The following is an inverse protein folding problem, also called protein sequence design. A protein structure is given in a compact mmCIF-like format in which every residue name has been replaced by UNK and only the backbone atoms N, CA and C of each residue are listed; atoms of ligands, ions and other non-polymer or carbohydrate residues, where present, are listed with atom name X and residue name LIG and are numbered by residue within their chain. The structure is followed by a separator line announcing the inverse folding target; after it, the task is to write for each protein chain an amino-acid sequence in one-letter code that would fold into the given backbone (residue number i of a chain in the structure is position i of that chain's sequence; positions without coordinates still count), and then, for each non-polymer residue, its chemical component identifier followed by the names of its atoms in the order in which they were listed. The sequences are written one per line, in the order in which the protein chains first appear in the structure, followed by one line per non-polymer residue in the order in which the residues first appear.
data_IF_910291994329
#
_entry.id   IF_910291994329
#
_cell.length_a   1.000
_cell.length_b   1.000
_cell.length_c   1.000
_cell.angle_alpha   90.00
_cell.angle_beta   90.00
_cell.angle_gamma   90.00
#
_symmetry.space_group_name_H-M   'P 1'
#
loop_
_entity.id
_entity.type
_entity.pdbx_description
1 polymer ?
#
# COMPACT_ATOMS: atom_id res chain seq x y z
N UNK A 1 -22.82 -0.71 -14.91
CA UNK A 1 -21.65 -1.54 -14.15
C UNK A 1 -20.73 -0.71 -13.70
N UNK A 2 -20.36 -0.90 -12.32
CA UNK A 2 -19.26 -0.32 -12.15
C UNK A 2 -17.83 -1.24 -11.87
N UNK A 3 -17.24 -0.18 -12.31
CA UNK A 3 -15.63 -0.64 -12.18
C UNK A 3 -14.97 -0.14 -10.99
N UNK A 4 -14.49 -0.46 -9.83
CA UNK A 4 -13.87 -0.04 -8.94
C UNK A 4 -12.18 0.10 -8.99
N UNK A 5 -11.68 1.28 -8.74
CA UNK A 5 -10.16 1.11 -8.78
C UNK A 5 -9.53 2.05 -7.67
N UNK A 6 -8.73 1.73 -7.35
CA UNK A 6 -7.87 2.00 -5.82
C UNK A 6 -6.28 2.57 -6.12
N UNK A 7 -5.80 3.80 -5.91
CA UNK A 7 -4.21 4.16 -5.40
C UNK A 7 -4.22 4.82 -4.01
N UNK A 8 -2.96 4.84 -3.68
CA UNK A 8 -2.58 4.89 -2.58
C UNK A 8 -2.10 6.12 -2.85
N UNK A 9 -2.74 7.82 -1.77
CA UNK A 9 -2.21 9.02 -2.21
C UNK A 9 -0.87 9.38 -1.57
N UNK A 10 -0.30 9.99 -1.81
CA UNK A 10 1.04 11.01 -0.87
C UNK A 10 0.43 11.25 0.27
N UNK A 11 -0.86 12.13 0.86
CA UNK A 11 -1.36 12.28 2.08
C UNK A 11 -1.66 11.08 2.85
N UNK A 12 -1.14 9.32 2.53
CA UNK A 12 -1.05 8.66 3.43
C UNK A 12 -2.16 7.98 3.56
N UNK A 13 -2.99 7.93 2.22
CA UNK A 13 -4.28 7.25 2.51
C UNK A 13 -4.34 6.32 1.19
N UNK A 14 -5.95 5.55 1.08
CA UNK A 14 -6.60 4.93 0.29
C UNK A 14 -7.87 5.80 -0.71
N UNK A 15 -7.22 5.77 -1.75
CA UNK A 15 -8.48 6.72 -2.94
C UNK A 15 -8.80 5.43 -3.70
N UNK A 16 -10.18 5.36 -3.71
CA UNK A 16 -11.16 4.68 -4.13
C UNK A 16 -11.94 5.73 -5.26
N UNK A 17 -11.71 5.28 -6.51
CA UNK A 17 -13.05 6.17 -7.48
C UNK A 17 -13.48 4.81 -8.34
N UNK A 18 -14.42 5.08 -9.71
CA UNK A 18 -14.66 4.43 -10.25
C UNK A 18 -15.26 4.94 -11.32
N UNK A 19 -15.59 3.45 -12.49
CA UNK A 19 -15.84 3.98 -14.24
C UNK A 19 -17.50 3.58 -13.29
N UNK A 20 -18.18 4.18 -14.41
CA UNK A 20 -19.90 3.64 -14.59
C UNK A 20 -19.77 3.25 -16.45
N UNK A 21 -20.21 2.33 -16.43
CA UNK A 21 -20.68 1.78 -18.23
C UNK A 21 -21.68 2.74 -18.58
N UNK A 22 -22.45 2.90 -17.69
CA UNK A 22 -23.83 3.35 -18.29
C UNK A 22 -23.86 5.53 -18.34
N UNK A 23 -22.81 5.53 -18.37
CA UNK A 23 -21.99 6.94 -18.40
C UNK A 23 -21.76 7.70 -19.54
N UNK A 24 -21.99 8.77 -20.23
CA UNK A 24 -21.26 8.96 -21.04
C UNK A 24 -19.53 9.54 -21.67
N UNK A 25 -19.32 8.85 -22.86
CA UNK A 25 -17.99 8.52 -23.10
C UNK A 25 -17.04 9.50 -22.99
N UNK A 26 -17.91 10.42 -23.73
CA UNK A 26 -17.30 11.63 -24.34
C UNK A 26 -16.98 13.03 -23.34
N UNK A 27 -15.81 13.71 -23.41
CA UNK A 27 -15.72 15.04 -22.59
C UNK A 27 -16.17 15.81 -23.49
N UNK A 28 -17.07 17.13 -22.89
CA UNK A 28 -17.28 17.92 -23.73
C UNK A 28 -16.56 19.14 -23.73
N UNK A 29 -15.47 19.43 -23.69
CA UNK A 29 -13.89 19.89 -23.44
C UNK A 29 -12.82 19.47 -24.18
N UNK A 30 -12.62 19.75 -25.02
CA UNK A 30 -11.10 19.59 -25.48
C UNK A 30 -9.60 19.58 -24.87
N UNK A 31 -9.76 20.31 -23.86
CA UNK A 31 -8.71 21.22 -23.27
C UNK A 31 -7.56 20.02 -23.21
N UNK A 32 -6.60 20.58 -22.88
CA UNK A 32 -5.36 19.39 -23.35
C UNK A 32 -4.40 19.96 -22.25
N UNK A 33 -4.27 21.08 -21.38
CA UNK A 33 -3.40 21.43 -20.77
C UNK A 33 -4.27 21.64 -19.24
N UNK A 34 -5.26 21.53 -19.34
CA UNK A 34 -6.09 21.30 -17.57
C UNK A 34 -6.89 20.09 -17.73
N UNK A 35 -6.72 19.39 -16.56
CA UNK A 35 -7.46 18.87 -15.98
C UNK A 35 -8.93 18.79 -16.56
N UNK A 36 -9.76 17.80 -16.68
CA UNK A 36 -10.98 17.61 -17.09
C UNK A 36 -11.64 16.60 -16.52
N UNK A 37 -13.23 16.94 -16.48
CA UNK A 37 -13.44 16.11 -15.62
C UNK A 37 -13.87 15.05 -16.12
N UNK A 38 -13.77 13.94 -15.48
CA UNK A 38 -13.88 12.38 -16.04
C UNK A 38 -14.93 12.28 -16.38
N UNK A 39 -15.45 11.74 -17.72
CA UNK A 39 -16.67 11.79 -18.65
C UNK A 39 -17.54 10.73 -18.03
N UNK A 40 -17.31 9.87 -17.84
CA UNK A 40 -18.02 8.26 -16.92
C UNK A 40 -17.28 8.05 -15.76
N UNK A 41 -16.54 8.84 -14.57
CA UNK A 41 -16.73 8.61 -13.77
C UNK A 41 -17.82 8.78 -13.03
N UNK A 42 -18.32 7.86 -11.44
CA UNK A 42 -18.66 7.63 -11.23
C UNK A 42 -18.93 8.74 -9.84
N UNK A 43 -19.82 9.31 -9.19
CA UNK A 43 -19.89 10.12 -7.99
C UNK A 43 -19.32 9.39 -6.87
N UNK A 44 -18.97 10.51 -6.04
CA UNK A 44 -18.27 9.68 -5.13
C UNK A 44 -19.25 9.36 -3.67
N UNK A 45 -20.94 9.71 -4.08
CA UNK A 45 -21.50 9.36 -2.73
C UNK A 45 -21.88 8.12 -3.05
N UNK A 46 -21.97 7.69 -4.41
CA UNK A 46 -21.98 6.30 -4.91
C UNK A 46 -21.57 5.42 -4.32
N UNK A 47 -19.73 5.91 -4.50
CA UNK A 47 -18.19 5.17 -4.33
C UNK A 47 -18.40 5.21 -2.75
N UNK A 48 -18.48 5.89 -1.61
CA UNK A 48 -19.19 6.18 -0.83
C UNK A 48 -20.17 5.00 0.49
N UNK A 49 -21.35 4.65 -0.63
CA UNK A 49 -22.00 4.25 -0.59
C UNK A 49 -21.67 2.55 -0.58
N UNK A 50 -20.55 2.67 -1.57
CA UNK A 50 -20.07 0.61 -0.93
C UNK A 50 -18.95 0.85 -0.35
N UNK A 51 -18.24 1.33 0.24
CA UNK A 51 -16.96 1.68 1.00
C UNK A 51 -17.18 3.10 1.74
N UNK A 52 -17.73 3.15 2.68
CA UNK A 52 -17.21 4.15 3.72
C UNK A 52 -16.43 5.38 3.55
N UNK A 53 -16.19 6.39 3.32
CA UNK A 53 -15.12 7.22 3.39
C UNK A 53 -15.41 8.71 3.29
N UNK A 54 -14.43 9.40 3.12
CA UNK A 54 -15.17 11.31 2.88
C UNK A 54 -14.81 11.33 1.51
N UNK A 55 -15.82 11.68 1.07
CA UNK A 55 -15.98 12.65 -0.58
C UNK A 55 -14.66 13.05 -0.84
N UNK A 56 -13.94 13.44 -1.89
CA UNK A 56 -12.68 14.26 -2.08
C UNK A 56 -12.85 13.99 -3.79
N UNK A 57 -11.75 14.57 -4.28
CA UNK A 57 -11.07 14.98 -5.92
C UNK A 57 -9.50 14.63 -5.99
N UNK A 58 -9.77 13.66 -6.91
CA UNK A 58 -8.07 13.68 -7.20
C UNK A 58 -7.74 13.91 -8.69
N UNK A 59 -6.69 14.38 -9.47
CA UNK A 59 -6.34 14.37 -10.49
C UNK A 59 -5.57 13.33 -10.95
N UNK A 60 -6.02 12.58 -12.16
CA UNK A 60 -5.19 11.71 -12.65
C UNK A 60 -4.97 11.73 -14.10
N UNK A 61 -3.75 11.38 -14.00
CA UNK A 61 -2.88 10.73 -15.51
C UNK A 61 -3.42 9.69 -16.15
N UNK A 62 -4.24 9.84 -17.33
CA UNK A 62 -4.87 8.55 -17.49
C UNK A 62 -4.78 8.37 -18.75
N UNK A 63 -4.47 6.88 -19.44
CA UNK A 63 -4.14 6.71 -21.19
C UNK A 63 -5.58 7.13 -21.43
N UNK A 64 -5.73 8.07 -22.82
CA UNK A 64 -6.51 9.16 -23.15
C UNK A 64 -6.13 9.26 -24.96
N UNK A 65 -7.15 9.24 -25.54
CA UNK A 65 -7.20 10.03 -26.93
C UNK A 65 -8.17 11.70 -26.15
N UNK A 66 -7.76 12.73 -27.71
CA UNK A 66 -8.00 13.61 -27.06
C UNK A 66 -9.22 14.22 -26.87
N UNK A 67 -10.63 12.95 -27.29
CA UNK A 67 -11.90 13.84 -26.55
C UNK A 67 -12.23 12.71 -25.00
N UNK A 68 -11.58 11.73 -25.04
CA UNK A 68 -12.09 10.47 -24.51
C UNK A 68 -10.51 9.83 -23.38
N UNK A 69 -10.99 9.52 -21.99
CA UNK A 69 -9.56 8.57 -21.61
C UNK A 69 -10.28 7.44 -21.96
N UNK A 70 -9.41 6.18 -22.56
CA UNK A 70 -9.96 4.90 -22.45
C UNK A 70 -10.69 4.38 -21.50
N UNK A 71 -11.36 3.10 -21.83
CA UNK A 71 -11.95 2.10 -20.72
C UNK A 71 -11.46 1.83 -20.13
N UNK A 72 -11.38 1.30 -18.79
CA UNK A 72 -10.26 0.00 -18.07
C UNK A 72 -10.85 -1.40 -19.05
N UNK A 73 -9.51 -2.06 -18.88
CA UNK A 73 -9.86 -3.37 -19.37
C UNK A 73 -11.15 -4.50 -18.59
N UNK A 74 -11.15 -3.49 -17.63
CA UNK A 74 -12.52 -4.37 -16.56
C UNK A 74 -13.85 -4.20 -17.21
N UNK A 75 -14.05 -2.90 -17.54
CA UNK A 75 -15.48 -2.28 -18.17
C UNK A 75 -15.49 -2.79 -19.48
N UNK A 76 -17.10 -3.24 -19.08
CA UNK A 76 -17.76 -3.76 -20.27
C UNK A 76 -19.10 -2.74 -20.41
N UNK A 77 -19.01 -2.87 -21.79
CA UNK A 77 -20.19 -1.83 -22.42
C UNK A 77 -20.53 -2.36 -23.38
N UNK A 78 -22.25 -2.11 -22.78
CA UNK A 78 -23.58 -2.48 -23.48
C UNK A 78 -22.79 -2.60 -25.48
N UNK A 79 -22.33 -1.45 -25.44
CA UNK A 79 -22.13 -0.92 -27.09
C UNK A 79 -20.59 -0.74 -27.07
N UNK A 80 -20.19 -1.70 -27.76
CA UNK A 80 -18.38 -0.99 -27.80
C UNK A 80 -18.07 0.12 -28.33
N UNK A 81 -16.83 0.29 -28.06
CA UNK A 81 -16.38 1.57 -28.69
C UNK A 81 -15.77 1.22 -29.89
N UNK A 82 -16.04 2.38 -30.86
CA UNK A 82 -14.74 2.29 -32.25
C UNK A 82 -13.53 2.17 -31.88
N UNK A 83 -12.57 1.03 -32.21
CA UNK A 83 -11.31 1.18 -32.01
C UNK A 83 -10.42 2.11 -32.17
N UNK A 84 -9.58 2.58 -31.77
CA UNK A 84 -9.13 3.58 -31.33
C UNK A 84 -7.87 3.78 -32.84
N UNK A 85 -7.78 4.66 -33.57
CA UNK A 85 -7.15 5.20 -34.67
C UNK A 85 -5.89 5.75 -34.41
N UNK A 86 -5.57 6.54 -32.97
CA UNK A 86 -4.55 7.54 -32.88
C UNK A 86 -3.82 6.69 -31.66
N UNK A 87 -2.72 6.29 -31.57
CA UNK A 87 -1.73 5.98 -29.95
C UNK A 87 -2.31 6.64 -29.20
N UNK A 88 -2.97 6.08 -27.63
CA UNK A 88 -3.12 7.33 -26.88
C UNK A 88 -2.28 7.75 -25.45
N UNK A 89 -2.19 8.69 -25.28
CA UNK A 89 -1.58 9.60 -24.47
C UNK A 89 -1.88 9.70 -22.69
N UNK A 90 -0.97 10.19 -22.13
CA UNK A 90 -1.19 10.37 -20.61
C UNK A 90 -1.84 11.76 -20.29
N UNK A 91 -3.28 11.87 -20.40
CA UNK A 91 -4.47 12.98 -19.99
C UNK A 91 -4.79 13.31 -18.63
N UNK A 92 -4.77 14.28 -17.79
CA UNK A 92 -4.89 14.99 -16.43
C UNK A 92 -6.89 15.42 -16.99
N UNK A 93 -7.24 14.18 -15.86
CA UNK A 93 -8.51 14.17 -15.39
C UNK A 93 -9.01 14.25 -13.95
N UNK A 94 -10.00 14.94 -14.08
CA UNK A 94 -10.30 15.38 -12.48
C UNK A 94 -11.52 13.98 -12.08
N UNK A 95 -10.94 13.11 -10.82
CA UNK A 95 -12.03 12.41 -10.94
C UNK A 95 -12.55 12.09 -9.53
N UNK A 96 -14.27 12.73 -9.32
CA UNK A 96 -14.62 11.55 -7.70
C UNK A 96 -13.94 10.79 -7.09
N UNK A 97 -13.60 11.12 -5.68
CA UNK A 97 -12.54 10.28 -5.10
C UNK A 97 -13.48 9.77 -3.76
N UNK A 98 -13.32 8.66 -3.19
CA UNK A 98 -13.47 8.38 -1.83
C UNK A 98 -12.12 8.27 -0.90
N UNK A 99 -11.89 8.92 -0.07
CA UNK A 99 -10.56 8.78 0.71
C UNK A 99 -10.81 7.68 2.35
N UNK A 100 -10.07 6.65 2.33
CA UNK A 100 -10.33 5.94 3.26
C UNK A 100 -8.80 5.93 3.99
N UNK A 101 -9.39 6.09 5.57
CA UNK A 101 -8.38 5.80 6.72
C UNK A 101 -7.50 4.65 6.15
N UNK A 102 -6.57 3.91 6.81
CA UNK A 102 -6.22 2.66 6.36
C UNK A 102 -6.91 1.57 7.18
N UNK A 103 -7.64 1.76 8.11
CA UNK A 103 -8.77 0.15 8.68
C UNK A 103 -9.80 0.70 8.32
N UNK A 104 -10.11 1.64 7.59
CA UNK A 104 -11.73 1.30 6.41
C UNK A 104 -10.75 0.56 5.04
N UNK A 105 -10.09 0.75 4.18
CA UNK A 105 -9.19 0.44 3.75
C UNK A 105 -9.04 -1.29 3.98
N UNK A 106 -8.63 -1.74 5.12
CA UNK A 106 -8.57 -2.96 5.22
C UNK A 106 -9.90 -3.89 5.70
N UNK A 107 -11.05 -3.05 6.23
CA UNK A 107 -12.07 -3.45 6.03
C UNK A 107 -13.24 -3.39 4.38
N UNK A 108 -12.57 -2.80 3.55
CA UNK A 108 -13.03 -2.43 2.28
C UNK A 108 -12.07 -3.71 1.65
N UNK A 109 -11.29 -4.90 1.57
CA UNK A 109 -10.36 -5.67 0.70
C UNK A 109 -11.41 -6.49 1.63
N UNK A 110 -11.99 -6.92 2.89
CA UNK A 110 -12.56 -7.69 3.57
C UNK A 110 -13.88 -8.45 3.14
N UNK A 111 -14.64 -7.12 2.89
CA UNK A 111 -15.81 -6.93 2.23
C UNK A 111 -15.83 -6.31 0.86
N UNK A 112 -15.89 -7.62 0.10
CA UNK A 112 -16.09 -6.89 -1.68
C UNK A 112 -17.34 -6.70 -1.90
N UNK A 113 -17.86 -5.70 -2.13
CA UNK A 113 -19.28 -6.04 -2.68
C UNK A 113 -19.48 -7.13 -3.73
N UNK A 114 -21.10 -7.23 -3.96
CA UNK A 114 -21.31 -8.11 -5.32
C UNK A 114 -21.33 -7.69 -6.40
N UNK A 115 -22.29 -6.24 -6.49
CA UNK A 115 -22.16 -5.88 -7.96
C UNK A 115 -21.63 -5.12 -8.37
N UNK A 116 -20.17 -4.65 -7.72
CA UNK A 116 -18.99 -4.14 -7.74
C UNK A 116 -17.88 -4.88 -8.76
N UNK A 117 -17.68 -4.50 -9.94
CA UNK A 117 -16.29 -4.77 -10.28
C UNK A 117 -15.20 -4.36 -9.90
N UNK A 118 -14.26 -4.99 -9.27
CA UNK A 118 -12.80 -4.46 -9.11
C UNK A 118 -11.61 -4.47 -9.78
N UNK A 119 -11.01 -3.36 -9.99
CA UNK A 119 -9.84 -3.86 -11.26
C UNK A 119 -8.52 -4.05 -10.30
N UNK A 120 -7.64 -4.60 -11.37
CA UNK A 120 -6.32 -4.74 -10.95
C UNK A 120 -5.74 -4.05 -9.85
N UNK A 121 -5.84 -2.75 -9.52
CA UNK A 121 -5.45 -1.73 -8.82
C UNK A 121 -5.67 -1.75 -7.12
N UNK A 122 -6.92 -2.31 -7.01
CA UNK A 122 -7.76 -2.92 -5.89
C UNK A 122 -6.91 -4.27 -5.40
N UNK A 123 -6.73 -5.14 -6.87
CA UNK A 123 -6.39 -6.05 -6.29
C UNK A 123 -4.96 -6.43 -5.65
N UNK A 124 -4.50 -5.54 -6.38
CA UNK A 124 -2.78 -5.25 -5.82
C UNK A 124 -2.82 -4.48 -4.33
N UNK A 125 -3.71 -3.65 -4.39
CA UNK A 125 -3.22 -3.12 -2.86
C UNK A 125 -4.32 -4.25 -1.52
N UNK A 126 -5.34 -5.20 -2.14
CA UNK A 126 -5.41 -6.25 -0.97
C UNK A 126 -4.31 -7.00 -1.00
N UNK A 127 -3.51 -7.21 -2.07
CA UNK A 127 -2.16 -8.53 -1.76
C UNK A 127 -1.27 -7.52 -0.48
N UNK A 128 -1.40 -6.32 -1.12
CA UNK A 128 -0.44 -5.76 0.16
C UNK A 128 -0.59 -5.49 1.14
N UNK A 129 -2.18 -5.52 1.84
CA UNK A 129 -3.05 -5.65 2.87
C UNK A 129 -2.36 -6.97 3.30
N UNK A 130 -2.43 -8.30 2.59
CA UNK A 130 -2.11 -9.77 3.34
C UNK A 130 -0.97 -9.68 3.55
N UNK A 131 -0.29 -9.28 2.50
CA UNK A 131 1.64 -8.77 3.12
C UNK A 131 1.38 -8.48 4.52
N UNK A 132 1.01 -7.33 4.55
CA UNK A 132 0.81 -6.31 6.01
C UNK A 132 0.40 -7.59 7.17
N UNK A 133 -0.72 -7.96 6.79
CA UNK A 133 -1.20 -8.74 7.86
C UNK A 133 -0.16 -10.04 8.29
N UNK A 134 0.43 -10.99 7.50
CA UNK A 134 1.71 -12.17 7.67
C UNK A 134 2.31 -11.08 8.38
N UNK A 135 2.95 -9.94 8.33
CA UNK A 135 3.99 -9.26 9.03
C UNK A 135 3.97 -9.58 10.03
N UNK A 136 2.07 -8.83 10.97
CA UNK A 136 1.88 -8.73 12.09
C UNK A 136 1.77 -9.93 12.41
N UNK A 137 1.06 -11.18 12.01
CA UNK A 137 0.46 -12.49 12.43
C UNK A 137 2.05 -13.16 12.58
N UNK A 138 3.20 -12.81 11.93
CA UNK A 138 4.84 -13.32 12.54
C UNK A 138 5.80 -12.22 13.49
N UNK A 139 4.81 -10.97 14.25
CA UNK A 139 5.18 -10.26 15.22
C UNK A 139 6.89 -9.48 14.19
N UNK A 140 6.19 -9.04 13.16
CA UNK A 140 7.51 -8.62 11.97
C UNK A 140 6.97 -6.78 12.07
N UNK A 141 6.53 -6.28 13.65
CA UNK A 141 6.42 -4.91 13.96
C UNK A 141 7.56 -4.29 14.94
N UNK A 142 7.78 -3.38 14.69
CA UNK A 142 8.10 -2.18 15.88
C UNK A 142 7.05 -1.18 16.41
N UNK A 143 7.24 -0.72 17.32
CA UNK A 143 6.76 0.58 17.64
C UNK A 143 7.37 1.43 17.58
N UNK A 144 7.48 2.57 16.79
CA UNK A 144 7.49 4.04 17.00
C UNK A 144 7.70 5.10 17.36
N UNK A 145 8.27 6.17 17.48
CA UNK A 145 7.44 7.36 17.75
C UNK A 145 7.36 8.37 16.21
N UNK A 146 7.01 8.80 15.78
CA UNK A 146 6.81 9.72 14.94
C UNK A 146 6.19 11.01 15.18
N UNK A 147 6.84 12.49 14.52
CA UNK A 147 6.59 13.73 14.61
C UNK A 147 5.81 14.19 13.46
N UNK A 148 4.96 15.03 13.28
CA UNK A 148 4.60 15.46 12.15
C UNK A 148 3.92 17.11 12.93
N UNK A 149 3.44 17.85 11.79
CA UNK A 149 2.76 19.06 12.07
C UNK A 149 1.85 18.97 12.95
N UNK A 150 1.02 17.96 12.91
CA UNK A 150 0.10 17.81 14.78
C UNK A 150 0.72 17.39 15.75
N UNK A 151 2.16 17.25 15.71
CA UNK A 151 2.69 16.71 17.25
C UNK A 151 3.25 15.57 16.99
N UNK A 152 3.37 14.69 18.31
CA UNK A 152 3.40 13.06 18.31
C UNK A 152 2.85 11.98 18.17
N UNK A 153 3.17 11.03 17.33
CA UNK A 153 2.16 10.08 17.26
C UNK A 153 3.36 8.96 17.61
N UNK A 154 2.55 7.69 18.49
CA UNK A 154 2.98 6.35 18.76
C UNK A 154 2.11 5.71 17.58
N UNK A 155 3.40 4.98 16.40
CA UNK A 155 3.08 4.43 15.42
C UNK A 155 3.65 2.89 15.40
N UNK A 156 3.15 1.85 14.89
CA UNK A 156 4.05 0.21 14.40
C UNK A 156 4.17 0.75 12.76
N UNK A 157 5.54 -0.10 12.74
CA UNK A 157 6.40 -0.06 11.75
C UNK A 157 6.96 -1.48 10.90
N UNK A 158 6.11 -1.98 10.15
CA UNK A 158 6.80 -3.10 9.35
C UNK A 158 8.68 -3.52 9.79
N UNK A 159 8.38 -4.44 10.23
CA UNK A 159 10.34 -5.01 9.70
C UNK A 159 10.13 -5.79 8.81
N UNK A 160 11.10 -5.51 8.04
CA UNK A 160 11.45 -6.30 6.34
C UNK A 160 12.61 -7.04 6.77
N UNK A 161 12.84 -8.36 6.52
CA UNK A 161 13.99 -9.23 6.77
C UNK A 161 14.28 -10.04 5.64
N UNK A 162 15.09 -10.52 5.12
CA UNK A 162 15.32 -11.61 4.09
C UNK A 162 14.34 -11.72 2.94
N UNK A 163 13.17 -12.83 2.90
CA UNK A 163 12.35 -12.90 2.68
C UNK A 163 11.38 -11.97 2.09
N UNK A 164 11.28 -10.97 3.27
CA UNK A 164 9.98 -9.97 3.09
C UNK A 164 10.81 -8.99 2.34
N UNK A 165 11.77 -8.81 2.10
CA UNK A 165 12.21 -7.52 1.17
C UNK A 165 12.10 -7.75 -0.48
N UNK A 166 12.15 -9.43 -0.65
CA UNK A 166 12.30 -9.70 -1.43
C UNK A 166 10.16 -9.54 -1.96
N UNK A 167 9.36 -10.22 -1.05
CA UNK A 167 8.31 -10.06 -1.49
C UNK A 167 7.73 -8.45 -1.70
N UNK A 168 8.04 -7.64 -0.93
CA UNK A 168 8.43 -5.97 -1.01
C UNK A 168 8.99 -5.28 -2.42
N UNK A 169 9.82 -6.03 -3.06
CA UNK A 169 10.71 -5.69 -4.02
C UNK A 169 9.53 -6.41 -5.12
N UNK A 170 8.92 -7.50 -4.80
CA UNK A 170 7.64 -8.12 -6.26
C UNK A 170 6.62 -7.18 -6.45
N UNK A 171 5.85 -6.54 -4.86
CA UNK A 171 5.47 -6.27 -4.90
C UNK A 171 5.22 -4.46 -5.49
N UNK A 172 6.23 -3.83 -5.44
CA UNK A 172 6.47 -2.62 -5.72
C UNK A 172 6.68 -3.13 -7.42
N UNK A 173 7.14 -3.92 -7.80
CA UNK A 173 7.61 -4.09 -9.22
C UNK A 173 5.73 -4.84 -10.35
N UNK A 174 5.59 -5.13 -9.49
CA UNK A 174 3.76 -5.62 -9.57
C UNK A 174 3.14 -4.51 -9.53
N UNK A 175 3.72 -3.39 -9.31
CA UNK A 175 2.39 -2.46 -9.04
C UNK A 175 1.56 -1.75 -10.46
N UNK A 176 0.04 -1.83 -10.30
CA UNK A 176 -0.41 -1.59 -11.64
C UNK A 176 -0.37 0.21 -12.00
N UNK A 177 0.05 0.74 -13.02
CA UNK A 177 0.32 2.02 -13.42
C UNK A 177 -1.08 2.75 -12.71
N UNK A 178 -2.16 2.15 -12.67
CA UNK A 178 -2.81 3.40 -11.98
C UNK A 178 -2.97 3.75 -10.43
N UNK A 179 -2.18 2.54 -10.00
CA UNK A 179 -1.64 3.21 -8.29
C UNK A 179 -1.34 4.30 -8.33
N UNK A 180 -0.02 4.33 -9.36
CA UNK A 180 0.79 6.08 -9.57
C UNK A 180 -0.01 7.28 -10.95
N UNK A 181 -1.21 6.78 -10.74
CA UNK A 181 -1.78 7.62 -11.73
C UNK A 181 -2.36 9.13 -10.96
N UNK A 182 -1.93 9.53 -9.76
CA UNK A 182 -2.43 10.43 -8.93
C UNK A 182 -1.00 11.75 -9.44
N UNK A 183 -1.51 12.63 -10.41
CA UNK A 183 -0.62 14.44 -10.31
C UNK A 183 0.60 14.26 -9.39
N UNK A 184 1.73 14.13 -9.41
CA UNK A 184 2.73 14.42 -8.21
C UNK A 184 3.39 12.94 -7.67
N UNK A 185 2.48 11.81 -7.56
CA UNK A 185 2.93 10.31 -7.22
C UNK A 185 3.27 9.50 -8.16
N UNK A 186 4.43 9.49 -7.76
CA UNK A 186 5.43 8.10 -9.40
C UNK A 186 6.38 7.40 -8.65
N UNK A 187 6.89 7.59 -7.98
CA UNK A 187 7.71 6.21 -6.91
C UNK A 187 7.33 5.34 -6.71
N UNK A 188 6.88 4.07 -6.89
CA UNK A 188 6.14 3.24 -6.89
C UNK A 188 6.68 2.53 -5.34
N UNK A 189 7.93 3.05 -5.02
CA UNK A 189 8.28 2.20 -4.06
C UNK A 189 7.94 3.21 -2.66
N UNK A 190 7.71 4.60 -2.99
CA UNK A 190 7.34 5.20 -1.52
C UNK A 190 5.84 5.10 -1.56
N UNK A 191 5.70 4.67 -2.63
CA UNK A 191 4.12 4.61 -2.28
C UNK A 191 3.28 3.05 -1.97
N UNK A 192 4.16 2.11 -2.18
CA UNK A 192 3.94 0.66 -1.49
C UNK A 192 4.54 1.09 -0.48
N UNK A 193 5.93 1.75 0.04
CA UNK A 193 6.29 1.62 1.77
C UNK A 193 5.24 2.38 2.72
N UNK A 194 4.85 3.55 1.82
CA UNK A 194 3.63 4.39 2.67
C UNK A 194 2.65 3.39 3.32
N UNK A 195 1.80 3.04 2.13
CA UNK A 195 0.61 2.27 2.14
C UNK A 195 0.91 1.13 2.87
N UNK A 196 2.06 0.07 2.76
CA UNK A 196 2.56 -0.66 4.23
C UNK A 196 2.57 -0.28 5.31
N UNK A 197 3.40 0.74 5.67
CA UNK A 197 3.37 1.01 6.60
C UNK A 197 2.25 1.62 7.67
N UNK A 198 0.73 2.24 6.66
CA UNK A 198 -0.02 2.28 7.04
C UNK A 198 -0.92 1.11 7.81
N UNK A 199 -1.33 0.39 6.71
CA UNK A 199 -1.69 -0.80 6.71
C UNK A 199 -0.96 -1.97 7.81
N UNK A 200 0.04 -1.55 8.19
CA UNK A 200 0.41 -2.49 9.17
C UNK A 200 0.18 -1.83 10.54
N UNK A 201 0.05 -0.42 10.86
CA UNK A 201 0.05 0.19 11.67
C UNK A 201 -1.50 -0.19 11.86
N UNK A 202 -2.45 -0.10 11.00
CA UNK A 202 -3.68 -0.24 11.15
C UNK A 202 -4.11 -1.71 11.61
N UNK A 203 -3.30 -2.46 11.31
CA UNK A 203 -3.31 -4.06 11.72
C UNK A 203 -3.33 -4.69 12.85
N UNK A 204 -1.93 -3.82 13.46
CA UNK A 204 -1.49 -3.74 14.83
C UNK A 204 -2.62 -3.74 15.60
N UNK A 205 -3.07 -2.30 15.64
CA UNK A 205 -3.78 -1.90 16.23
C UNK A 205 -5.55 -2.63 16.81
N UNK A 206 -5.72 -2.74 15.29
CA UNK A 206 -7.04 -3.86 15.52
C UNK A 206 -6.83 -5.41 16.14
N UNK A 207 -5.41 -5.59 15.78
CA UNK A 207 -4.97 -7.09 16.70
C UNK A 207 -4.68 -6.84 17.77
N UNK A 208 -4.23 -5.60 18.55
CA UNK A 208 -3.91 -5.45 20.03
C UNK A 208 -5.39 -4.66 20.68
N UNK A 209 -6.00 -4.39 19.79
CA UNK A 209 -7.53 -3.43 20.74
C UNK A 209 -8.74 -5.11 21.54
N UNK A 210 -8.39 -5.22 22.70
CA UNK A 210 -8.81 -3.83 23.65
C UNK A 210 -7.54 -4.00 24.63
N UNK A 211 -6.43 -4.46 24.29
CA UNK A 211 -5.58 -4.90 24.96
C UNK A 211 -4.95 -3.55 25.84
N UNK A 212 -4.31 -3.15 27.27
CA UNK A 212 -4.03 -2.36 28.01
C UNK A 212 -2.11 -2.75 28.25
N UNK A 213 -1.53 -2.12 27.62
CA UNK A 213 0.07 -2.15 27.71
C UNK A 213 0.68 -1.47 28.85
N UNK A 214 -0.23 -0.61 29.57
CA UNK A 214 -0.05 -1.02 31.05
C UNK A 214 -0.35 -1.29 32.29
N UNK A 215 0.91 -1.53 33.21
CA UNK A 215 -0.14 -2.78 34.37
C UNK A 215 -0.90 -1.79 35.51
N UNK A 216 -1.59 -2.11 35.72
CA UNK A 216 -2.68 -1.41 36.67
C UNK A 216 -1.99 -0.31 38.00
N UNK A 217 -2.34 1.01 37.64
CA UNK A 217 -1.86 1.72 38.40
C UNK A 217 -1.59 1.48 40.19
N UNK A 218 -0.89 1.94 40.65
CA UNK A 218 -0.38 1.81 41.95
C UNK A 218 0.18 2.90 42.47
N UNK A 219 -0.40 4.27 42.37
CA UNK A 219 -0.44 5.83 42.50
C UNK A 219 -0.22 6.76 41.39
N UNK A 220 0.40 8.05 41.80
CA UNK A 220 0.69 8.90 40.77
C UNK A 220 2.00 9.19 40.75
N UNK A 221 2.59 8.19 40.23
CA UNK A 221 4.13 8.55 40.05
C UNK A 221 4.32 9.89 38.34
N UNK A 222 5.56 10.60 38.62
CA UNK A 222 5.58 11.82 37.55
C UNK A 222 7.00 11.05 37.04
N UNK A 223 7.09 9.96 37.30
CA UNK A 223 8.45 9.86 36.28
C UNK A 223 7.69 8.67 35.14
N UNK A 224 8.22 8.94 33.69
CA UNK A 224 7.23 8.43 32.56
C UNK A 224 6.14 8.86 31.99
N UNK A 225 5.93 9.64 32.12
CA UNK A 225 4.90 10.45 31.75
C UNK A 225 4.37 10.32 30.29
N UNK A 226 5.25 10.84 29.53
CA UNK A 226 5.35 10.65 27.82
C UNK A 226 5.50 9.17 27.72
N UNK A 227 6.57 8.46 27.89
CA UNK A 227 6.53 6.65 28.24
C UNK A 227 4.80 5.89 28.27
N UNK A 228 4.33 6.24 29.41
CA UNK A 228 2.79 5.92 29.77
C UNK A 228 2.03 6.38 28.90
N UNK A 229 1.90 7.72 27.97
CA UNK A 229 1.16 8.32 27.12
C UNK A 229 1.52 7.51 25.81
N UNK A 230 2.61 7.51 25.24
CA UNK A 230 3.03 6.72 24.49
C UNK A 230 2.41 5.07 24.04
N UNK A 231 3.11 4.87 25.31
CA UNK A 231 2.28 3.30 25.12
C UNK A 231 0.98 3.23 24.92
N UNK A 232 -0.26 3.85 26.04
CA UNK A 232 -1.87 4.21 25.33
C UNK A 232 -1.64 4.45 24.38
N UNK A 233 -0.41 5.32 23.69
CA UNK A 233 -1.31 5.70 22.01
C UNK A 233 -0.99 4.36 21.25
N UNK A 234 -0.27 3.40 21.42
CA UNK A 234 0.18 2.19 20.51
C UNK A 234 -1.16 1.65 20.22
N UNK A 235 -2.05 1.76 21.40
CA UNK A 235 -3.18 1.31 21.15
C UNK A 235 -4.51 1.94 20.45
N UNK A 236 -4.30 3.46 20.86
CA UNK A 236 -5.58 3.92 20.45
C UNK A 236 -5.95 4.02 18.80
N UNK A 237 -6.79 4.41 18.66
CA UNK A 237 -6.85 4.74 16.81
C UNK A 237 -6.13 5.77 15.56
N UNK A 238 -5.57 6.59 16.59
CA UNK A 238 -5.24 7.74 16.03
C UNK A 238 -3.92 8.28 16.09
N UNK A 239 -3.29 6.84 16.95
CA UNK A 239 -1.74 7.26 18.07
C UNK A 239 -1.49 8.47 18.41
N UNK A 240 -2.59 9.31 18.57
CA UNK A 240 -2.10 10.69 18.81
C UNK A 240 -1.68 10.90 20.33
N UNK A 241 -0.74 11.79 21.05
CA UNK A 241 -0.37 12.10 22.69
C UNK A 241 0.46 13.54 22.47
N UNK A 242 -0.13 14.05 24.17
CA UNK A 242 0.50 14.92 24.39
C UNK A 242 1.97 14.36 25.14
N UNK A 243 2.85 15.43 25.12
CA UNK A 243 4.45 14.94 26.12
C UNK A 243 5.01 16.50 25.82
N UNK A 244 5.54 16.75 26.78
CA UNK A 244 6.92 17.86 27.01
C UNK A 244 8.04 17.18 25.79
N UNK A 245 8.84 18.62 25.09
CA UNK A 245 9.40 18.58 24.13
C UNK A 245 10.97 17.60 24.63
N UNK A 246 11.03 17.98 25.71
CA UNK A 246 12.51 17.27 26.48
C UNK A 246 11.89 15.53 26.34
N UNK A 247 10.87 15.49 27.22
CA UNK A 247 9.95 14.05 27.26
C UNK A 247 10.54 13.37 25.70
N UNK A 248 10.07 14.12 24.88
CA UNK A 248 9.75 13.37 23.52
C UNK A 248 11.06 12.98 23.10
N UNK A 249 11.93 13.85 22.75
CA UNK A 249 13.98 13.97 22.96
C UNK A 249 14.38 12.58 23.45
N UNK A 250 14.05 12.51 24.79
CA UNK A 250 14.34 11.53 25.58
C UNK A 250 13.62 10.34 25.41
N UNK A 251 12.53 9.99 24.96
CA UNK A 251 11.66 8.48 24.25
C UNK A 251 12.43 8.49 22.94
N UNK A 252 12.34 9.81 22.18
CA UNK A 252 13.26 9.35 20.62
C UNK A 252 14.49 8.43 21.02
N UNK A 253 15.37 8.95 21.55
CA UNK A 253 16.64 8.72 21.90
C UNK A 253 16.91 7.17 22.18
N UNK A 254 16.10 6.68 23.39
CA UNK A 254 15.25 5.83 23.99
C UNK A 254 15.05 4.60 22.71
N UNK A 255 14.69 5.21 22.08
CA UNK A 255 13.79 3.98 21.07
C UNK A 255 14.52 4.18 19.88
N UNK A 256 15.99 4.90 19.59
CA UNK A 256 17.23 4.88 18.05
C UNK A 256 17.18 3.33 18.15
N UNK A 257 17.81 2.32 19.00
CA UNK A 257 17.91 1.05 19.04
C UNK A 257 17.34 0.14 17.86
N UNK A 258 15.81 0.52 17.95
CA UNK A 258 14.69 0.13 17.15
C UNK A 258 14.54 0.34 16.03
N UNK A 259 14.76 2.05 15.93
CA UNK A 259 14.56 2.46 14.34
C UNK A 259 15.98 1.41 13.67
N UNK A 260 16.99 1.54 13.87
CA UNK A 260 18.25 0.56 13.18
C UNK A 260 17.77 -0.99 12.97
N UNK A 261 16.70 -1.29 13.43
CA UNK A 261 16.23 -2.89 12.96
C UNK A 261 15.29 -2.95 11.64
N UNK A 262 15.88 -3.51 10.80
CA UNK A 262 15.46 -4.37 9.64
C UNK A 262 15.76 -2.08 8.45
N UNK A 263 16.57 -1.90 9.05
CA UNK A 263 17.64 -0.53 7.84
C UNK A 263 18.54 -1.10 7.43
N UNK A 264 19.48 -2.39 7.90
CA UNK A 264 20.66 -2.76 8.07
C UNK A 264 20.71 -2.89 6.59
N UNK A 265 21.55 -2.07 5.37
CA UNK A 265 22.32 -2.57 4.27
C UNK A 265 22.29 -3.62 4.60
N UNK A 266 22.15 -4.35 2.97
CA UNK A 266 22.31 -5.71 3.11
C UNK A 266 23.85 -6.03 2.58
N UNK A 267 24.52 -6.24 3.71
CA UNK A 267 26.07 -6.29 3.27
C UNK A 267 26.18 -6.60 2.19
N UNK A 268 27.43 -6.83 1.70
CA UNK A 268 28.04 -8.12 0.57
C UNK A 268 28.35 -8.97 0.78
N UNK A 269 27.29 -9.80 0.14
CA UNK A 269 27.18 -11.16 0.40
C UNK A 269 27.95 -12.25 -0.98
N UNK A 270 29.01 -12.70 -0.64
CA UNK A 270 29.51 -14.14 -2.05
C UNK A 270 28.32 -14.98 -2.14
N UNK A 271 27.93 -15.15 -3.50
CA UNK A 271 26.75 -15.78 -3.68
C UNK A 271 28.12 -17.23 -4.41
N UNK A 272 28.33 -18.04 -4.12
CA UNK A 272 28.94 -19.04 -4.90
C UNK A 272 28.35 -20.50 -5.11
N UNK A 273 28.36 -20.67 -6.96
CA UNK A 273 27.72 -21.74 -7.43
C UNK A 273 28.52 -22.62 -7.77
N UNK A 274 27.90 -23.87 -7.23
CA UNK A 274 29.19 -25.33 -8.04
C UNK A 274 28.39 -25.87 -8.66
N UNK A 275 28.64 -26.24 -10.00
CA UNK A 275 27.99 -27.08 -11.05
C UNK A 275 28.73 -28.31 -10.60
N UNK A 276 28.21 -29.85 -10.73
CA UNK A 276 29.01 -30.85 -10.39
C UNK A 276 28.11 -31.43 -11.51
N UNK A 277 28.74 -32.37 -12.35
CA UNK A 277 28.01 -33.80 -13.28
C UNK A 277 27.77 -34.57 -12.11
N UNK A 278 26.43 -35.41 -12.06
CA UNK A 278 25.95 -36.46 -11.64
C UNK A 278 26.32 -37.64 -12.04
N UNK A 279 27.13 -38.80 -11.89
CA UNK A 279 27.39 -39.44 -12.31
C UNK A 279 26.32 -40.71 -12.09
N UNK A 280 25.79 -41.24 -13.45
CA UNK A 280 24.76 -42.11 -13.65
C UNK A 280 25.02 -43.33 -13.54
N UNK A 281 25.01 -44.41 -12.52
CA UNK A 281 25.72 -45.77 -12.96
C UNK A 281 24.84 -46.76 -13.71
N UNK A 282 23.84 -46.25 -14.14
CA UNK A 282 22.80 -46.75 -15.37
C UNK A 282 23.34 -46.38 -17.25
N UNK A 283 23.87 -47.32 -17.51
CA UNK A 283 24.19 -47.14 -19.10
C UNK A 283 22.86 -47.56 -20.10
N UNK A 284 21.66 -47.32 -19.61
CA UNK A 284 20.36 -48.32 -20.15
C UNK A 284 19.51 -46.62 -20.33
N UNK A 285 20.04 -45.37 -19.47
CA UNK A 285 19.31 -44.26 -20.10
C UNK A 285 19.92 -43.30 -20.85
N UNK A 286 19.24 -42.83 -21.91
CA UNK A 286 19.64 -42.14 -22.78
C UNK A 286 20.32 -40.77 -22.25
N UNK A 287 21.82 -40.53 -22.68
CA UNK A 287 22.71 -39.75 -22.59
C UNK A 287 22.12 -38.03 -22.16
N UNK A 288 21.08 -37.72 -21.26
CA UNK A 288 21.72 -35.96 -20.81
C UNK A 288 22.19 -35.67 -19.61
N UNK A 289 23.25 -35.55 -19.59
CA UNK A 289 23.72 -35.51 -18.86
C UNK A 289 23.44 -34.44 -17.25
N UNK A 290 23.08 -35.20 -16.07
CA UNK A 290 22.69 -35.01 -15.21
C UNK A 290 23.40 -34.14 -14.53
N UNK A 291 23.31 -32.51 -14.64
CA UNK A 291 23.70 -31.46 -13.89
C UNK A 291 23.12 -31.25 -12.32
N UNK A 292 23.94 -31.38 -11.34
CA UNK A 292 23.78 -30.89 -9.84
C UNK A 292 24.35 -29.37 -9.73
N UNK A 293 23.51 -28.29 -9.26
CA UNK A 293 23.46 -27.39 -9.09
C UNK A 293 23.32 -27.01 -7.68
N UNK A 294 24.29 -27.01 -7.12
CA UNK A 294 24.08 -26.27 -5.80
C UNK A 294 24.78 -24.90 -5.43
N UNK A 295 24.10 -23.84 -4.20
CA UNK A 295 24.95 -22.47 -4.07
C UNK A 295 24.73 -22.37 -2.66
N UNK A 296 25.97 -21.75 -2.48
CA UNK A 296 26.33 -21.18 -0.87
C UNK A 296 26.12 -19.90 -0.97
N UNK A 297 25.52 -19.30 -0.01
CA UNK A 297 25.83 -17.67 0.37
C UNK A 297 26.33 -17.38 1.77
N UNK A 298 27.68 -16.76 1.48
CA UNK A 298 28.63 -16.25 2.43
C UNK A 298 28.07 -14.51 2.85
N UNK A 299 27.94 -14.33 4.15
CA UNK A 299 28.38 -13.06 3.79
C UNK A 299 29.84 -12.54 4.38
N UNK A 300 29.83 -11.42 3.86
CA UNK A 300 31.51 -10.65 3.87
C UNK A 300 31.44 -9.68 5.35
#
# INVERSE_FOLDING_TARGET
MLVLHGFWSNSGGMRLWAEDSDLLVKSPSQALRSARPHPFAAPADLIAGIHPGKPATAVLLLPSLRSAPLDSPELIRLAPRPAARTDPMLLAWTVPVVDLDPTAALAAFDQPAPDVRYGASVDYLAELAVFARELVERGRVLPQLRRDTHGAAACWRPVLQGRDVVAMTSLVSAMPPVCRAEVGGHDPHELATSALDAMVDAAVRAALSPMDLLPPRRGRSKRHRAVEAWLTALTCPDGRFDAEPDELDALAEALRPWDDVGIGTVGPARATFRLSEVETENEETPAGSLWRLEFLLQST
#
